data_IF_821634820696
#
_entry.id   IF_821634820696
#
_cell.length_a   1.000
_cell.length_b   1.000
_cell.length_c   1.000
_cell.angle_alpha   90.00
_cell.angle_beta   90.00
_cell.angle_gamma   90.00
#
_symmetry.space_group_name_H-M   'P 1'
#
loop_
_entity.id
_entity.type
_entity.pdbx_description
1 polymer ?
#
# COMPACT_ATOMS: atom_id res chain seq x y z
N UNK A 1 -3.82 -17.79 -10.77
CA UNK A 1 -3.29 -16.58 -11.50
C UNK A 1 -2.09 -16.19 -10.12
N UNK A 2 -0.79 -16.76 -10.17
CA UNK A 2 -0.43 -16.10 -9.52
C UNK A 2 0.07 -14.20 -9.87
N UNK A 3 -0.21 -13.85 -8.55
CA UNK A 3 -0.16 -12.23 -8.80
C UNK A 3 1.48 -11.78 -8.90
N UNK A 4 1.17 -10.63 -9.57
CA UNK A 4 2.87 -10.09 -9.33
C UNK A 4 3.34 -10.04 -8.08
N UNK A 5 4.66 -10.54 -8.34
CA UNK A 5 5.39 -11.07 -7.03
C UNK A 5 6.00 -9.22 -6.81
N UNK A 6 6.17 -8.89 -5.26
CA UNK A 6 7.17 -8.10 -5.28
C UNK A 6 8.44 -7.88 -5.15
N UNK A 7 8.68 -6.37 -6.02
CA UNK A 7 10.02 -6.20 -6.46
C UNK A 7 11.00 -6.40 -5.46
N UNK A 8 12.29 -6.17 -5.56
CA UNK A 8 13.58 -6.33 -4.81
C UNK A 8 14.39 -5.22 -5.79
N UNK A 9 14.92 -4.55 -4.48
CA UNK A 9 14.37 -3.27 -3.70
C UNK A 9 12.86 -3.30 -3.59
N UNK A 10 12.04 -3.34 -2.61
CA UNK A 10 10.42 -2.85 -2.55
C UNK A 10 10.50 -1.28 -1.16
N UNK A 11 9.96 -0.36 -1.75
CA UNK A 11 9.04 0.74 -0.72
C UNK A 11 8.65 0.22 0.42
N UNK A 12 8.14 -0.65 0.63
CA UNK A 12 7.71 -1.89 1.76
C UNK A 12 8.57 -1.92 2.70
N UNK A 13 9.55 -2.27 2.15
CA UNK A 13 10.61 -3.14 3.05
C UNK A 13 11.17 -1.90 3.80
N UNK A 14 10.93 -0.99 3.59
CA UNK A 14 11.80 0.31 4.52
C UNK A 14 10.22 0.74 5.42
N UNK A 15 9.04 -0.18 5.62
CA UNK A 15 7.98 0.65 6.30
C UNK A 15 7.60 -0.51 7.05
N UNK A 16 6.81 -0.17 8.45
CA UNK A 16 6.55 -0.93 9.47
C UNK A 16 5.25 -2.35 9.07
N UNK A 17 5.56 -3.81 8.77
CA UNK A 17 4.74 -4.20 8.92
C UNK A 17 3.43 -4.51 10.00
N UNK A 18 2.30 -4.23 9.93
CA UNK A 18 1.04 -3.83 10.72
C UNK A 18 0.10 -5.10 11.14
N UNK A 19 0.47 -6.44 10.22
CA UNK A 19 -0.36 -7.43 10.36
C UNK A 19 -0.92 -7.74 8.68
N UNK A 20 -1.88 -8.60 9.10
CA UNK A 20 -3.08 -8.81 7.78
C UNK A 20 -4.17 -8.54 7.66
N UNK A 21 -4.94 -8.06 6.96
CA UNK A 21 -6.64 -7.30 7.27
C UNK A 21 -7.09 -7.98 6.00
N UNK A 22 -8.17 -9.01 6.45
CA UNK A 22 -9.06 -9.50 4.78
C UNK A 22 -8.02 -10.00 3.81
N UNK A 23 -6.86 -10.93 4.55
CA UNK A 23 -6.21 -11.60 3.90
C UNK A 23 -5.03 -11.02 2.96
N UNK A 24 -5.04 -9.79 3.31
CA UNK A 24 -4.39 -8.30 2.24
C UNK A 24 -2.97 -7.64 3.60
N UNK A 25 -2.00 -8.04 3.65
CA UNK A 25 -0.91 -7.94 4.04
C UNK A 25 -0.47 -6.06 4.00
N UNK A 26 -0.68 -5.61 5.43
CA UNK A 26 -0.56 -4.20 5.33
C UNK A 26 0.61 -3.18 6.35
N UNK A 27 1.03 -2.63 5.42
CA UNK A 27 2.28 -1.84 6.13
C UNK A 27 1.30 -0.45 6.56
N UNK A 28 2.56 0.36 8.01
CA UNK A 28 2.49 1.02 7.99
C UNK A 28 3.68 2.38 7.80
N UNK A 29 3.67 3.71 8.27
CA UNK A 29 4.91 4.31 8.18
C UNK A 29 5.26 4.50 9.93
N UNK A 30 6.54 5.24 10.15
CA UNK A 30 7.02 5.03 11.40
C UNK A 30 6.02 6.31 12.11
N UNK A 31 5.43 6.77 11.55
CA UNK A 31 4.65 7.88 11.93
C UNK A 31 2.61 7.40 12.61
N UNK A 32 2.49 6.38 11.48
CA UNK A 32 1.58 5.67 11.36
C UNK A 32 0.46 6.43 11.33
N UNK A 33 0.49 7.62 10.59
CA UNK A 33 -0.69 8.11 9.99
C UNK A 33 -1.14 8.14 8.62
N UNK A 34 0.16 6.61 7.85
CA UNK A 34 -0.57 5.96 6.37
C UNK A 34 -0.38 4.36 6.61
N UNK A 35 -1.20 3.96 5.79
CA UNK A 35 -1.23 2.84 5.60
C UNK A 35 -0.64 2.58 4.60
N UNK A 36 -0.20 1.29 3.78
CA UNK A 36 0.47 0.48 2.39
C UNK A 36 -0.34 -0.62 2.14
N UNK A 37 -1.11 -0.77 1.05
CA UNK A 37 -1.39 -2.49 0.81
C UNK A 37 -0.75 -2.75 -0.17
N UNK A 38 -0.15 -3.99 -0.92
CA UNK A 38 0.69 -4.47 -1.84
C UNK A 38 -0.89 -4.73 -2.67
N UNK A 39 -0.64 -4.33 -4.12
CA UNK A 39 -1.48 -4.76 -4.85
C UNK A 39 -1.11 -6.04 -6.06
N UNK A 40 -0.53 -7.13 -5.66
CA UNK A 40 -0.50 -8.25 -6.33
C UNK A 40 -1.18 -8.25 -7.62
N UNK A 41 -2.17 -7.88 -7.89
CA UNK A 41 -2.94 -7.93 -9.49
C UNK A 41 -1.91 -6.90 -10.30
N UNK A 42 -1.58 -5.77 -10.01
CA UNK A 42 -1.14 -4.68 -10.44
C UNK A 42 0.25 -4.48 -10.47
N UNK A 43 0.76 -4.85 -9.31
CA UNK A 43 2.15 -4.39 -9.15
C UNK A 43 2.35 -3.33 -8.20
N UNK A 44 1.58 -2.36 -7.68
CA UNK A 44 1.36 -1.13 -7.12
C UNK A 44 1.63 -1.71 -5.70
N UNK A 45 1.48 -0.47 -4.81
CA UNK A 45 1.44 -0.04 -3.59
C UNK A 45 0.08 1.09 -3.69
N UNK A 46 -0.74 0.39 -2.56
CA UNK A 46 -2.11 1.64 -2.68
C UNK A 46 -1.77 2.33 -1.54
N UNK A 47 -2.05 3.43 -0.95
CA UNK A 47 -1.76 4.47 0.42
C UNK A 47 -2.84 4.64 0.40
N UNK A 48 -3.32 4.94 1.93
CA UNK A 48 -4.38 5.20 2.83
C UNK A 48 -3.84 6.29 4.00
N UNK A 49 -4.81 7.36 4.26
CA UNK A 49 -4.71 7.64 5.34
C UNK A 49 -4.94 6.72 6.89
N UNK A 50 -4.43 7.86 8.21
CA UNK A 50 -4.98 6.92 9.33
C UNK A 50 -6.81 6.47 9.09
N UNK A 51 -7.70 7.43 8.56
CA UNK A 51 -8.94 6.80 8.92
C UNK A 51 -8.94 6.11 7.55
N UNK A 52 -8.52 5.60 6.92
CA UNK A 52 -8.79 4.59 5.52
C UNK A 52 -9.16 4.90 3.96
N UNK A 53 -8.65 6.38 4.28
CA UNK A 53 -9.26 6.94 2.79
C UNK A 53 -8.36 6.35 1.50
N UNK A 54 -8.05 6.44 0.77
CA UNK A 54 -7.64 6.20 -0.05
C UNK A 54 -6.93 8.15 -0.84
N UNK A 55 -5.50 7.35 -0.87
CA UNK A 55 -4.53 8.58 -0.58
C UNK A 55 -4.34 8.55 -2.48
N UNK A 56 -3.85 7.41 -3.02
CA UNK A 56 -3.37 7.23 -4.59
C UNK A 56 -2.54 6.05 -4.10
N UNK A 57 -2.04 6.01 -5.06
CA UNK A 57 -0.73 4.46 -5.84
C UNK A 57 0.44 5.12 -5.67
N UNK A 58 1.50 3.89 -5.37
CA UNK A 58 2.80 4.46 -5.14
C UNK A 58 3.31 3.17 -6.51
N UNK A 59 4.60 3.59 -6.87
CA UNK A 59 5.51 2.77 -7.37
C UNK A 59 6.20 1.75 -6.87
N UNK A 60 5.99 0.54 -6.73
CA UNK A 60 6.63 -0.29 -5.73
C UNK A 60 8.52 0.05 -5.35
N UNK A 61 8.58 -0.10 -6.27
CA UNK A 61 10.30 0.71 -5.94
C UNK A 61 10.67 1.81 -5.78
N UNK A 62 10.78 2.75 -7.17
CA UNK A 62 10.53 4.29 -6.50
C UNK A 62 10.07 4.49 -5.12
N UNK A 63 8.76 4.61 -5.12
CA UNK A 63 7.92 5.00 -4.02
C UNK A 63 7.20 6.14 -4.22
N UNK A 64 7.41 6.48 -5.58
CA UNK A 64 6.69 7.84 -6.37
C UNK A 64 5.31 7.56 -6.42
N UNK A 65 4.12 9.08 -6.54
CA UNK A 65 2.99 8.65 -6.92
C UNK A 65 2.54 8.37 -8.08
N UNK A 66 2.00 7.27 -8.13
CA UNK A 66 2.06 7.21 -9.87
C UNK A 66 0.34 7.40 -10.31
N UNK A 67 -0.20 7.29 -9.27
CA UNK A 67 -1.78 8.02 -9.15
C UNK A 67 -2.66 8.52 -8.39
N UNK A 68 -3.32 9.63 -8.58
CA UNK A 68 -4.09 10.05 -7.39
C UNK A 68 -5.05 9.35 -6.67
N UNK A 69 -5.45 9.96 -5.55
CA UNK A 69 -6.53 9.56 -4.95
C UNK A 69 -8.32 9.43 -5.64
N UNK A 70 -8.45 7.82 -5.36
CA UNK A 70 -9.76 7.38 -5.85
C UNK A 70 -11.02 7.94 -4.91
N UNK A 71 -11.25 8.45 -5.48
CA UNK A 71 -12.56 9.45 -4.40
C UNK A 71 -13.62 7.68 -3.93
N UNK A 72 -13.99 7.44 -2.97
CA UNK A 72 -15.01 5.98 -2.26
C UNK A 72 -14.28 5.42 -2.03
N UNK A 73 -12.96 5.21 -2.14
CA UNK A 73 -11.98 3.52 -2.08
C UNK A 73 -11.45 4.07 -0.69
N UNK A 74 -12.12 3.09 0.22
CA UNK A 74 -11.78 2.66 1.56
C UNK A 74 -11.06 1.32 1.84
N UNK A 75 -10.32 1.26 3.41
CA UNK A 75 -10.23 0.51 3.98
C UNK A 75 -10.83 0.58 5.44
N UNK A 76 -10.53 -0.97 5.81
CA UNK A 76 -10.91 -0.73 6.80
C UNK A 76 -9.71 -0.52 8.17
N UNK A 77 -9.81 0.05 8.79
CA UNK A 77 -8.74 0.29 9.89
C UNK A 77 -8.65 -0.04 11.20
#
# INVERSE_FOLDING_TARGET
>A
MAGVPRPQPCFLDTQHSCGATNGRKRWRNGRGDRYYEWDALHGHIEVYNKRGKHLGVLDAVSGEMISGPVRGRKIDV
#
